data_IF_431335624068
#
_entry.id   IF_431335624068
#
_cell.length_a   1.000
_cell.length_b   1.000
_cell.length_c   1.000
_cell.angle_alpha   90.00
_cell.angle_beta   90.00
_cell.angle_gamma   90.00
#
_symmetry.space_group_name_H-M   'P 1'
#
loop_
_entity.id
_entity.type
_entity.pdbx_description
1 polymer ?
#
# COMPACT_ATOMS: atom_id res chain seq x y z
N UNK A 1 0.55 14.55 -28.45
CA UNK A 1 0.59 15.87 -27.54
C UNK A 1 -0.85 15.26 -26.37
N UNK A 2 -0.47 15.06 -25.12
CA UNK A 2 -1.12 14.64 -23.99
C UNK A 2 -1.97 16.15 -23.45
N UNK A 3 -2.97 16.38 -23.79
CA UNK A 3 -3.91 17.46 -23.30
C UNK A 3 -3.97 16.61 -21.79
N UNK A 4 -2.66 17.75 -20.98
CA UNK A 4 -3.31 17.32 -19.15
C UNK A 4 -4.08 19.03 -19.04
N UNK A 5 -5.27 18.38 -18.70
CA UNK A 5 -6.21 19.37 -17.96
C UNK A 5 -6.00 19.71 -16.91
N UNK A 6 -5.90 20.94 -16.83
CA UNK A 6 -5.79 21.64 -15.65
C UNK A 6 -6.49 21.24 -14.51
N UNK A 7 -5.36 21.13 -12.73
CA UNK A 7 -6.28 20.28 -11.89
C UNK A 7 -7.87 20.73 -11.48
N UNK A 8 -8.07 22.40 -11.92
CA UNK A 8 -10.17 22.54 -11.44
C UNK A 8 -10.59 22.07 -12.72
N UNK A 9 -10.54 21.55 -13.88
CA UNK A 9 -11.47 21.23 -14.97
C UNK A 9 -11.39 19.58 -14.40
N UNK A 10 -10.50 18.98 -13.86
CA UNK A 10 -10.51 17.60 -12.95
C UNK A 10 -11.89 17.38 -11.82
N UNK A 11 -11.89 18.54 -11.11
CA UNK A 11 -12.53 18.88 -10.22
C UNK A 11 -13.96 19.17 -10.41
N UNK A 12 -13.95 19.80 -11.34
CA UNK A 12 -15.51 19.54 -12.42
C UNK A 12 -16.11 19.15 -12.50
N UNK A 13 -15.51 17.92 -13.63
CA UNK A 13 -15.78 16.76 -14.04
C UNK A 13 -15.87 15.52 -13.23
N UNK A 14 -14.75 15.65 -11.94
CA UNK A 14 -15.16 14.29 -10.33
C UNK A 14 -16.41 14.75 -10.11
N UNK A 15 -17.00 16.24 -9.73
CA UNK A 15 -18.13 16.82 -8.83
C UNK A 15 -19.56 16.37 -9.83
N UNK A 16 -19.05 16.52 -11.55
CA UNK A 16 -20.46 16.19 -12.30
C UNK A 16 -20.55 14.65 -11.84
N UNK A 17 -19.70 13.71 -12.41
CA UNK A 17 -19.47 12.33 -12.60
C UNK A 17 -19.79 11.71 -11.10
N UNK A 18 -19.77 12.34 -9.98
CA UNK A 18 -20.21 11.55 -9.14
C UNK A 18 -21.52 12.40 -8.52
N UNK A 19 -21.85 13.47 -9.21
CA UNK A 19 -23.35 13.39 -8.95
C UNK A 19 -24.08 12.46 -9.52
N UNK A 20 -23.99 12.24 -11.09
CA UNK A 20 -24.93 11.67 -11.59
C UNK A 20 -24.79 10.03 -11.69
N UNK A 21 -23.79 9.91 -10.84
CA UNK A 21 -23.18 8.12 -10.57
C UNK A 21 -23.23 7.77 -8.85
N UNK A 22 -23.96 8.79 -8.41
CA UNK A 22 -23.69 8.73 -6.74
C UNK A 22 -25.01 7.50 -6.40
N UNK A 23 -26.05 7.60 -7.22
CA UNK A 23 -27.07 6.66 -6.41
C UNK A 23 -26.82 5.39 -7.50
N UNK A 24 -26.21 4.85 -8.40
CA UNK A 24 -25.61 3.92 -8.72
C UNK A 24 -24.24 2.85 -8.12
N UNK A 25 -23.23 4.46 -7.55
CA UNK A 25 -22.05 3.68 -7.09
C UNK A 25 -22.85 3.26 -5.54
N UNK A 26 -23.67 3.51 -5.12
CA UNK A 26 -24.08 3.31 -3.71
C UNK A 26 -24.51 1.66 -3.61
N UNK A 27 -24.82 0.87 -5.08
CA UNK A 27 -25.25 -0.29 -5.12
C UNK A 27 -24.01 -0.94 -5.69
N UNK A 28 -22.75 -0.58 -6.12
CA UNK A 28 -22.22 -0.95 -6.39
C UNK A 28 -20.31 -1.27 -5.52
N UNK A 29 -21.01 -1.34 -3.99
CA UNK A 29 -19.57 -1.92 -2.77
C UNK A 29 -19.23 -0.52 -2.60
N UNK A 30 -19.90 0.62 -1.82
CA UNK A 30 -19.61 1.95 -1.28
C UNK A 30 -18.56 2.69 -2.15
N UNK A 31 -18.35 2.48 -3.34
CA UNK A 31 -17.06 3.38 -4.31
C UNK A 31 -18.04 4.94 -3.96
N UNK A 32 -19.07 5.06 -2.87
CA UNK A 32 -19.80 6.34 -2.36
C UNK A 32 -19.22 6.79 -1.28
N UNK A 33 -17.60 6.23 -0.67
CA UNK A 33 -17.04 6.36 0.04
C UNK A 33 -15.45 6.78 -0.70
N UNK A 34 -15.63 7.41 -2.02
CA UNK A 34 -14.45 7.32 -2.71
C UNK A 34 -13.95 8.84 -2.43
N UNK A 35 -13.08 8.85 -2.05
CA UNK A 35 -12.55 10.74 -1.89
C UNK A 35 -12.63 11.35 -3.01
N UNK A 36 -12.98 12.98 -2.42
CA UNK A 36 -13.14 14.17 -3.74
C UNK A 36 -11.54 14.03 -4.03
N UNK A 37 -11.11 14.87 -5.24
CA UNK A 37 -9.84 14.75 -5.91
C UNK A 37 -8.45 15.95 -5.57
N UNK A 38 -9.07 16.18 -4.37
CA UNK A 38 -8.46 16.80 -3.65
C UNK A 38 -7.73 16.65 -2.55
N UNK A 39 -8.41 15.33 -1.92
CA UNK A 39 -8.56 14.33 -0.89
C UNK A 39 -7.37 12.90 -1.38
N UNK A 40 -7.06 12.70 -2.23
CA UNK A 40 -6.40 11.64 -2.76
C UNK A 40 -5.34 11.71 -2.85
N UNK A 41 -4.83 11.10 -1.90
CA UNK A 41 -3.23 11.48 -1.29
C UNK A 41 -1.95 10.87 -2.44
N UNK A 42 -2.32 10.14 -2.82
CA UNK A 42 -1.13 9.33 -3.74
C UNK A 42 -1.17 10.42 -5.24
N UNK A 43 0.32 10.45 -5.05
CA UNK A 43 0.52 11.13 -6.28
C UNK A 43 0.56 10.47 -7.42
N UNK A 44 -0.04 11.31 -8.52
CA UNK A 44 -0.06 10.00 -9.61
C UNK A 44 -1.11 9.66 -9.81
N UNK A 45 -1.88 9.53 -8.88
CA UNK A 45 -3.33 8.63 -9.08
C UNK A 45 -4.37 9.48 -8.55
N UNK A 46 -5.11 11.08 -9.60
CA UNK A 46 -6.10 11.68 -9.33
C UNK A 46 -7.03 11.49 -9.68
N UNK A 47 -6.88 10.29 -11.25
CA UNK A 47 -8.23 10.17 -11.29
C UNK A 47 -9.19 8.76 -10.79
N UNK A 48 -10.92 9.21 -10.86
CA UNK A 48 -11.78 8.48 -10.09
C UNK A 48 -11.55 6.97 -10.74
N UNK A 49 -11.23 6.65 -12.10
CA UNK A 49 -11.21 5.28 -12.70
C UNK A 49 -10.06 4.81 -12.40
N UNK A 50 -8.35 5.50 -12.09
CA UNK A 50 -7.76 5.22 -11.11
C UNK A 50 -8.02 4.55 -9.73
N UNK A 51 -9.01 5.03 -8.76
CA UNK A 51 -9.26 4.58 -8.08
C UNK A 51 -9.87 3.10 -7.64
N UNK A 52 -11.09 3.01 -8.52
CA UNK A 52 -11.97 2.44 -9.05
C UNK A 52 -11.03 1.14 -9.37
N UNK A 53 -10.02 1.18 -9.96
CA UNK A 53 -9.19 -0.02 -10.71
C UNK A 53 -8.50 -0.17 -9.46
N UNK A 54 -7.75 0.39 -8.84
CA UNK A 54 -7.37 -0.04 -7.30
C UNK A 54 -8.51 -0.71 -6.28
N UNK A 55 -9.04 -0.14 -6.05
CA UNK A 55 -10.13 -0.69 -5.29
C UNK A 55 -10.58 -2.13 -5.67
N UNK A 56 -10.51 -2.69 -7.19
CA UNK A 56 -11.07 -3.66 -7.48
C UNK A 56 -9.81 -4.64 -7.56
N UNK A 57 -9.16 -4.31 -7.67
CA UNK A 57 -7.80 -5.48 -7.59
C UNK A 57 -7.57 -5.86 -6.25
N UNK A 58 -7.40 -5.00 -5.13
CA UNK A 58 -7.44 -5.20 -3.36
C UNK A 58 -8.78 -5.82 -3.27
N UNK A 59 -9.69 -5.57 -3.79
CA UNK A 59 -10.71 -6.47 -3.41
C UNK A 59 -10.90 -7.81 -3.56
N UNK A 60 -10.43 -8.24 -5.04
CA UNK A 60 -9.85 -9.40 -5.32
C UNK A 60 -9.10 -10.22 -4.44
N UNK A 61 -7.76 -9.33 -4.47
CA UNK A 61 -6.77 -10.18 -3.79
C UNK A 61 -7.00 -10.49 -2.11
N UNK A 62 -7.83 -9.47 -1.56
CA UNK A 62 -8.66 -9.63 -0.04
C UNK A 62 -9.43 -11.21 -0.36
N UNK A 63 -10.24 -10.68 -0.95
CA UNK A 63 -11.17 -12.11 -1.49
C UNK A 63 -10.24 -13.37 -1.66
N UNK A 64 -9.29 -13.21 -2.04
CA UNK A 64 -9.05 -14.99 -2.65
C UNK A 64 -8.05 -14.99 -0.96
N UNK A 65 -7.85 -14.14 -0.37
CA UNK A 65 -6.67 -13.92 0.97
C UNK A 65 -7.39 -14.15 1.87
N UNK A 66 -8.55 -14.16 2.26
CA UNK A 66 -9.57 -14.21 3.36
C UNK A 66 -9.94 -15.41 3.83
N UNK A 67 -10.04 -15.91 4.57
CA UNK A 67 -11.05 -17.23 5.30
C UNK A 67 -12.50 -17.58 6.08
N UNK A 68 -12.29 -15.80 5.56
CA UNK A 68 -14.09 -15.86 5.96
C UNK A 68 -14.35 -15.12 5.18
N UNK A 69 -16.22 -15.00 4.88
CA UNK A 69 -16.48 -14.32 3.61
C UNK A 69 -16.69 -12.63 4.19
N UNK A 70 -16.77 -13.08 5.30
CA UNK A 70 -17.40 -11.63 6.60
C UNK A 70 -16.98 -11.42 7.87
N UNK A 71 -17.08 -10.26 8.33
CA UNK A 71 -16.58 -10.12 10.08
C UNK A 71 -15.11 -10.38 9.99
N UNK A 72 -14.20 -10.18 9.11
CA UNK A 72 -13.10 -9.89 9.35
C UNK A 72 -12.19 -8.39 10.18
N UNK A 73 -11.41 -8.56 10.96
CA UNK A 73 -10.68 -7.58 11.07
C UNK A 73 -9.54 -7.28 10.41
N UNK A 74 -9.67 -6.15 9.92
CA UNK A 74 -8.44 -5.86 9.12
C UNK A 74 -7.84 -4.42 9.64
N UNK A 75 -6.27 -4.69 9.30
CA UNK A 75 -5.33 -3.50 10.09
C UNK A 75 -4.52 -2.66 8.41
N UNK A 76 -4.59 -1.75 8.43
CA UNK A 76 -4.20 -1.07 7.08
C UNK A 76 -3.25 -0.21 7.49
N UNK A 77 -1.62 -0.57 7.00
CA UNK A 77 -0.24 0.31 7.37
C UNK A 77 -0.12 1.28 6.51
N UNK A 78 -0.12 1.97 6.71
CA UNK A 78 -0.25 3.32 5.52
C UNK A 78 -1.12 3.51 5.10
N UNK A 79 -2.33 3.52 5.78
CA UNK A 79 -3.92 3.72 4.93
C UNK A 79 -4.13 4.83 3.91
N UNK A 80 -3.03 5.81 4.01
CA UNK A 80 -3.50 7.29 3.24
C UNK A 80 -4.99 8.02 3.36
N UNK A 81 -5.88 8.11 2.23
CA UNK A 81 -7.12 8.78 2.38
C UNK A 81 -7.62 7.28 1.90
N UNK A 82 -7.32 6.34 1.95
CA UNK A 82 -8.63 4.85 2.67
C UNK A 82 -8.67 3.98 1.33
N UNK A 83 -7.46 3.38 0.03
CA UNK A 83 -8.07 2.81 -0.45
C UNK A 83 -8.54 1.30 0.13
N UNK A 84 -7.72 0.88 0.55
CA UNK A 84 -7.68 -0.37 1.35
C UNK A 84 -9.29 -0.20 2.03
N UNK A 85 -9.76 1.22 3.05
CA UNK A 85 -10.44 0.96 3.59
C UNK A 85 -11.95 0.63 2.85
N UNK A 86 -12.02 1.41 1.46
CA UNK A 86 -13.38 1.05 0.82
C UNK A 86 -12.82 -0.25 -0.03
N UNK A 87 -11.72 -0.76 -0.07
CA UNK A 87 -11.91 -2.10 -0.79
C UNK A 87 -12.29 -3.21 0.35
N UNK A 88 -11.42 -3.30 1.39
CA UNK A 88 -12.11 -4.18 2.37
C UNK A 88 -13.53 -4.12 3.40
N UNK A 89 -14.00 -2.81 3.34
CA UNK A 89 -15.65 -3.01 3.70
C UNK A 89 -16.46 -4.10 2.98
N UNK A 90 -16.05 -4.43 1.95
CA UNK A 90 -17.23 -5.65 1.99
C UNK A 90 -17.23 -7.16 2.58
N UNK A 91 -16.31 -7.28 3.50
CA UNK A 91 -15.67 -7.98 4.51
C UNK A 91 -15.87 -8.36 5.55
N UNK A 92 -16.57 -6.63 6.11
CA UNK A 92 -16.24 -6.48 7.22
C UNK A 92 -17.41 -6.70 8.01
N UNK A 93 -18.52 -6.60 7.30
CA UNK A 93 -19.75 -7.65 7.65
C UNK A 93 -20.52 -6.35 9.24
N UNK A 94 -20.87 -6.66 9.98
CA UNK A 94 -21.54 -6.49 10.96
C UNK A 94 -20.68 -6.35 12.32
N UNK A 95 -19.50 -7.91 12.34
CA UNK A 95 -19.16 -7.93 13.75
C UNK A 95 -17.22 -7.50 13.48
N UNK A 96 -17.25 -7.09 11.91
CA UNK A 96 -15.41 -7.25 11.45
C UNK A 96 -15.57 -5.41 11.28
N UNK A 97 -14.11 -5.07 11.90
CA UNK A 97 -13.45 -3.93 11.90
C UNK A 97 -11.76 -3.71 11.02
N UNK A 98 -12.43 -2.47 10.61
CA UNK A 98 -11.04 -1.88 9.98
C UNK A 98 -10.60 -0.87 10.63
N UNK A 99 -9.04 -1.10 10.71
CA UNK A 99 -8.10 0.15 11.45
C UNK A 99 -7.39 0.34 10.68
N UNK A 100 -7.16 1.60 10.06
CA UNK A 100 -6.27 2.17 9.46
C UNK A 100 -5.11 3.12 10.53
N UNK A 101 -3.87 2.66 9.75
CA UNK A 101 -2.69 3.54 10.60
C UNK A 101 -1.72 4.30 9.35
N UNK A 102 -1.50 5.43 9.34
CA UNK A 102 -0.51 6.43 9.15
C UNK A 102 0.57 7.42 9.81
N UNK A 103 1.42 7.58 9.12
CA UNK A 103 1.90 8.73 9.90
C UNK A 103 2.07 9.78 9.70
N UNK A 104 0.95 10.22 8.60
CA UNK A 104 0.60 11.84 7.92
C UNK A 104 -1.02 12.07 8.55
N UNK A 105 -0.77 12.43 9.70
CA UNK A 105 -2.16 13.44 10.28
C UNK A 105 -2.71 13.89 9.54
N UNK A 106 -2.76 14.96 8.77
CA UNK A 106 -3.92 15.36 7.67
C UNK A 106 -4.71 14.28 7.27
N UNK A 107 -3.85 13.24 6.60
CA UNK A 107 -4.90 11.82 5.91
C UNK A 107 -5.92 10.86 6.95
N UNK A 108 -5.39 11.16 8.26
CA UNK A 108 -5.80 10.43 9.36
C UNK A 108 -7.14 11.23 9.98
N UNK A 109 -6.71 12.61 10.17
CA UNK A 109 -8.17 13.52 10.18
C UNK A 109 -9.06 13.68 9.34
N UNK A 110 -8.71 13.48 7.93
CA UNK A 110 -9.75 13.38 6.89
C UNK A 110 -9.99 11.92 7.21
N UNK A 111 -9.48 10.51 6.77
CA UNK A 111 -10.43 9.90 6.90
C UNK A 111 -11.43 9.44 8.44
N UNK A 112 -10.64 10.19 9.58
CA UNK A 112 -11.92 10.08 10.61
C UNK A 112 -13.36 10.74 10.29
N UNK A 113 -13.53 11.46 9.66
CA UNK A 113 -14.64 12.73 9.38
C UNK A 113 -14.83 12.15 8.35
N UNK A 114 -14.23 10.95 7.23
CA UNK A 114 -15.20 10.90 6.19
C UNK A 114 -15.61 9.45 5.83
N UNK A 115 -14.71 8.44 6.71
CA UNK A 115 -15.58 7.11 7.04
C UNK A 115 -16.46 6.55 7.77
N UNK A 116 -17.11 5.77 8.08
CA UNK A 116 -18.67 5.87 9.07
C UNK A 116 -18.01 5.52 10.23
N UNK A 117 -17.93 5.74 11.25
CA UNK A 117 -17.19 4.98 12.73
C UNK A 117 -17.51 3.88 13.27
N UNK A 118 -18.86 3.06 12.65
CA UNK A 118 -19.52 2.31 13.05
C UNK A 118 -18.53 0.46 12.80
N UNK A 119 -17.58 0.97 11.95
CA UNK A 119 -16.40 -0.33 11.64
C UNK A 119 -15.44 0.15 11.09
N UNK A 120 -14.93 1.51 11.51
CA UNK A 120 -14.00 2.25 11.11
C UNK A 120 -12.84 2.56 12.14
N UNK A 121 -11.99 2.64 11.99
CA UNK A 121 -10.51 3.29 13.64
C UNK A 121 -9.63 4.03 12.18
N UNK A 122 -8.71 4.97 12.80
CA UNK A 122 -7.77 5.69 11.86
C UNK A 122 -6.97 5.96 13.45
N UNK A 123 -5.77 5.56 13.41
CA UNK A 123 -4.77 6.10 14.35
C UNK A 123 -3.27 6.59 13.68
N UNK A 124 -3.16 7.59 14.08
CA UNK A 124 -2.20 8.64 13.71
C UNK A 124 -1.09 7.65 14.41
N UNK A 125 -0.08 7.56 14.27
CA UNK A 125 1.02 6.66 14.45
C UNK A 125 2.31 8.14 14.71
N UNK A 126 2.54 8.62 15.82
CA UNK A 126 3.63 9.62 15.56
C UNK A 126 5.43 8.80 15.42
N UNK A 127 5.48 8.21 14.40
CA UNK A 127 6.72 7.75 14.49
C UNK A 127 7.31 8.70 12.69
N UNK A 128 8.68 8.81 13.31
CA UNK A 128 9.36 9.55 11.86
C UNK A 128 9.53 8.56 10.50
N UNK A 129 9.33 9.67 9.61
CA UNK A 129 10.10 8.74 8.64
C UNK A 129 10.29 10.05 7.45
N UNK A 130 11.68 9.59 6.90
CA UNK A 130 11.98 10.62 6.28
C UNK A 130 11.79 12.17 5.06
N UNK A 131 10.61 11.35 3.97
CA UNK A 131 9.60 11.15 3.38
C UNK A 131 8.69 11.65 4.20
N UNK A 132 8.21 10.86 4.79
CA UNK A 132 6.63 11.13 5.05
C UNK A 132 6.00 11.93 6.33
N UNK A 133 6.92 12.23 7.16
CA UNK A 133 7.17 12.85 8.34
C UNK A 133 8.39 12.87 8.96
N UNK A 134 8.88 13.82 8.39
CA UNK A 134 10.61 14.66 8.58
C UNK A 134 10.68 15.27 10.34
N UNK A 135 9.42 15.44 10.30
CA UNK A 135 9.50 16.65 11.86
C UNK A 135 8.98 16.11 12.91
N UNK A 136 8.41 14.53 12.74
CA UNK A 136 8.28 13.69 14.12
C UNK A 136 9.65 12.97 14.25
N UNK A 137 9.83 13.51 15.88
CA UNK A 137 11.12 13.13 16.57
C UNK A 137 11.21 11.65 17.54
N UNK A 138 10.21 10.82 16.88
CA UNK A 138 9.82 9.64 17.79
C UNK A 138 10.66 7.98 16.85
N UNK A 139 11.36 7.46 17.10
CA UNK A 139 11.91 6.90 16.25
C UNK A 139 10.50 5.78 15.52
N UNK A 140 11.38 4.21 15.86
CA UNK A 140 10.45 2.98 15.57
C UNK A 140 9.38 3.27 16.99
N UNK A 141 7.79 3.12 16.61
CA UNK A 141 6.82 3.25 17.50
C UNK A 141 6.07 1.71 17.03
N UNK A 142 5.78 1.04 18.36
CA UNK A 142 4.91 -0.25 18.63
C UNK A 142 2.82 0.36 18.19
N UNK A 143 2.73 -0.29 17.51
CA UNK A 143 1.38 0.09 16.53
C UNK A 143 0.51 -0.38 18.09
N UNK A 144 -0.22 0.68 18.38
CA UNK A 144 -1.78 0.99 19.20
C UNK A 144 -2.47 -0.42 18.76
N UNK A 145 -2.24 -1.42 18.48
CA UNK A 145 -3.00 -2.23 17.78
C UNK A 145 -3.27 -3.65 18.68
N UNK A 146 -3.67 -4.25 19.69
CA UNK A 146 -3.84 -5.87 20.44
C UNK A 146 -3.40 -6.96 19.69
N UNK A 147 -2.42 -7.27 20.09
CA UNK A 147 -1.63 -8.97 19.16
C UNK A 147 -2.83 -9.40 19.48
N UNK A 148 -2.60 -10.34 18.32
CA UNK A 148 -3.46 -11.08 17.52
C UNK A 148 -5.00 -11.40 17.21
N UNK A 149 -4.90 -9.96 17.23
CA UNK A 149 -6.47 -9.09 16.71
C UNK A 149 -6.69 -8.91 15.52
N UNK A 150 -5.55 -8.87 14.28
CA UNK A 150 -5.91 -8.93 12.91
C UNK A 150 -5.77 -10.37 12.02
N UNK A 151 -7.24 -10.33 11.33
CA UNK A 151 -7.11 -11.93 10.36
C UNK A 151 -6.76 -11.12 9.41
N UNK A 152 -6.42 -10.06 8.92
CA UNK A 152 -5.49 -9.34 7.65
C UNK A 152 -4.72 -8.30 7.99
N UNK A 153 -3.22 -7.95 7.47
CA UNK A 153 -2.72 -6.89 7.59
C UNK A 153 -2.64 -6.51 6.02
N UNK A 154 -2.81 -5.40 5.32
CA UNK A 154 -2.53 -4.83 4.66
C UNK A 154 -1.59 -3.51 4.70
N UNK A 155 -0.59 -3.66 3.61
CA UNK A 155 1.00 -2.27 3.48
C UNK A 155 0.91 -2.06 1.88
N UNK A 156 0.26 -1.16 1.81
CA UNK A 156 0.23 -0.67 0.37
C UNK A 156 1.18 0.39 0.05
N UNK A 157 2.72 0.11 -0.72
CA UNK A 157 3.80 1.00 -0.98
C UNK A 157 4.01 1.68 0.17
N UNK A 158 4.60 0.67 1.82
CA UNK A 158 5.01 1.32 3.11
C UNK A 158 6.43 0.93 2.93
N UNK A 159 6.83 -0.61 2.39
CA UNK A 159 8.03 -1.14 3.12
C UNK A 159 8.77 -0.70 1.09
N UNK A 160 8.52 -0.41 0.70
CA UNK A 160 8.66 0.51 -0.51
C UNK A 160 9.85 1.82 -0.05
N UNK A 161 9.61 2.36 1.08
CA UNK A 161 9.69 3.47 1.63
C UNK A 161 9.99 3.36 3.12
N UNK A 162 10.60 2.32 3.58
CA UNK A 162 10.86 1.66 4.93
C UNK A 162 12.60 1.26 4.47
N UNK A 163 13.49 2.34 5.42
CA UNK A 163 14.80 1.39 5.38
C UNK A 163 15.15 -0.13 6.48
N UNK A 164 16.03 -1.00 6.16
CA UNK A 164 16.27 -2.17 6.47
C UNK A 164 15.49 -2.30 7.77
N UNK A 165 16.05 -1.27 8.98
CA UNK A 165 15.94 -2.08 10.46
C UNK A 165 14.43 -1.42 10.30
N UNK A 166 13.97 -0.38 10.02
CA UNK A 166 12.09 0.15 9.87
C UNK A 166 11.49 -1.46 9.52
N UNK A 167 11.62 -1.61 8.53
CA UNK A 167 11.38 -3.25 7.73
C UNK A 167 11.55 -4.34 8.68
N UNK A 168 12.46 -4.64 9.31
CA UNK A 168 12.70 -5.41 9.94
C UNK A 168 11.37 -5.08 11.41
N UNK A 169 11.85 -3.96 11.81
CA UNK A 169 11.19 -3.91 13.16
C UNK A 169 9.45 -3.93 12.75
N UNK A 170 8.76 -3.19 11.64
CA UNK A 170 7.25 -3.37 11.49
C UNK A 170 7.08 -4.49 10.99
N UNK A 171 7.81 -5.12 10.13
CA UNK A 171 7.45 -6.22 10.06
C UNK A 171 7.12 -7.97 10.85
N UNK A 172 8.19 -7.65 12.46
CA UNK A 172 7.61 -7.98 13.39
C UNK A 172 6.33 -7.81 14.32
N UNK A 173 5.90 -6.14 14.17
CA UNK A 173 4.49 -5.75 14.64
C UNK A 173 3.33 -6.52 13.55
N UNK A 174 3.70 -6.67 12.30
CA UNK A 174 2.74 -7.68 11.65
C UNK A 174 2.40 -8.89 12.09
N UNK A 175 3.59 -9.48 12.59
CA UNK A 175 3.70 -10.90 13.27
C UNK A 175 2.64 -11.22 14.69
N UNK A 176 2.98 -9.66 15.31
CA UNK A 176 2.56 -9.68 16.69
C UNK A 176 1.01 -9.31 16.62
N UNK A 177 0.67 -8.68 15.75
CA UNK A 177 -1.35 -8.14 15.22
C UNK A 177 -2.02 -9.10 14.62
N UNK A 178 -1.10 -10.11 13.70
CA UNK A 178 -1.78 -11.24 13.18
C UNK A 178 -1.87 -12.07 14.30
N UNK A 179 -3.68 -12.74 13.59
CA UNK A 179 -4.25 -13.70 14.44
C UNK A 179 -3.60 -15.16 13.95
N UNK A 180 -3.30 -16.49 14.86
CA UNK A 180 -3.00 -17.57 13.99
C UNK A 180 -3.63 -17.73 12.81
N UNK A 181 -2.96 -18.11 11.12
CA UNK A 181 -3.31 -18.27 10.24
C UNK A 181 -3.75 -17.21 9.62
N UNK A 182 -3.45 -15.66 10.17
CA UNK A 182 -4.10 -14.51 9.56
C UNK A 182 -2.91 -14.34 8.51
N UNK A 183 -3.32 -13.33 7.55
CA UNK A 183 -2.37 -13.23 6.28
C UNK A 183 -1.85 -11.67 6.50
N UNK A 184 -0.39 -11.57 6.42
CA UNK A 184 -0.16 -10.19 5.65
C UNK A 184 -0.19 -9.92 4.23
N UNK A 185 -0.61 -9.19 3.22
CA UNK A 185 -0.28 -8.61 1.89
C UNK A 185 0.11 -7.28 1.96
N UNK A 186 1.48 -7.30 1.55
CA UNK A 186 2.70 -6.11 1.69
C UNK A 186 3.00 -6.15 0.10
N UNK A 187 3.32 -4.61 -0.50
CA UNK A 187 3.67 -4.80 -1.53
C UNK A 187 5.05 -4.16 -1.27
N UNK A 188 6.47 -4.74 -2.60
CA UNK A 188 7.38 -4.75 -2.45
C UNK A 188 7.82 -4.38 -4.30
N UNK A 189 9.13 -3.92 -4.12
CA UNK A 189 9.73 -3.53 -5.54
C UNK A 189 11.03 -5.19 -5.00
N UNK A 190 10.66 -5.97 -5.37
CA UNK A 190 11.70 -7.08 -5.18
C UNK A 190 12.60 -7.12 -6.20
N UNK A 191 13.38 -7.51 -6.00
CA UNK A 191 14.86 -7.65 -7.06
C UNK A 191 15.20 -8.84 -7.16
N UNK A 192 14.41 -9.64 -7.48
CA UNK A 192 14.84 -11.07 -7.84
C UNK A 192 14.95 -11.11 -9.34
N UNK A 193 15.38 -12.59 -9.47
CA UNK A 193 16.19 -12.71 -11.48
C UNK A 193 15.02 -12.17 -12.09
N UNK A 194 14.01 -12.09 -12.28
CA UNK A 194 13.43 -11.56 -13.17
C UNK A 194 13.35 -10.06 -13.49
N UNK A 195 13.24 -9.45 -12.20
CA UNK A 195 14.00 -8.04 -12.03
C UNK A 195 15.20 -8.01 -12.87
N UNK A 196 16.41 -8.52 -12.44
CA UNK A 196 17.87 -8.72 -12.75
C UNK A 196 17.82 -9.11 -14.08
N UNK A 197 16.87 -9.69 -14.71
CA UNK A 197 16.88 -10.43 -16.45
C UNK A 197 16.36 -8.82 -17.07
N UNK A 198 15.12 -8.60 -16.67
CA UNK A 198 15.08 -7.07 -17.40
C UNK A 198 15.35 -5.91 -17.39
N UNK A 199 15.96 -5.45 -16.00
CA UNK A 199 16.66 -3.81 -16.04
C UNK A 199 17.89 -3.79 -16.84
N UNK A 200 18.29 -4.98 -17.70
CA UNK A 200 19.83 -4.48 -18.58
C UNK A 200 19.56 -4.46 -20.00
N UNK A 201 17.68 -4.28 -20.30
CA UNK A 201 17.00 -3.92 -21.13
C UNK A 201 16.63 -2.86 -20.88
N UNK A 202 16.57 -1.88 -20.14
CA UNK A 202 15.56 -0.49 -19.44
C UNK A 202 16.29 0.59 -20.52
N UNK A 203 15.30 1.88 -20.72
CA UNK A 203 15.87 2.78 -21.19
C UNK A 203 14.92 4.23 -20.43
N UNK A 204 15.59 5.27 -21.17
CA UNK A 204 14.67 5.97 -21.34
C UNK A 204 13.48 6.40 -21.39
N UNK A 205 12.66 5.79 -21.35
CA UNK A 205 11.26 5.91 -21.97
C UNK A 205 10.16 5.26 -20.87
N UNK A 206 9.26 5.53 -21.08
CA UNK A 206 7.85 5.11 -20.49
C UNK A 206 7.43 3.28 -20.12
N UNK A 207 7.37 2.85 -18.63
CA UNK A 207 6.44 1.86 -19.10
C UNK A 207 5.65 1.60 -19.93
N UNK A 208 6.14 0.02 -20.47
CA UNK A 208 5.34 -0.53 -21.14
C UNK A 208 4.15 -1.27 -20.71
N UNK A 209 3.67 -1.45 -19.28
CA UNK A 209 2.56 -2.14 -18.45
C UNK A 209 2.06 -0.60 -17.85
N UNK A 210 2.66 -0.12 -17.18
CA UNK A 210 2.39 1.37 -15.93
C UNK A 210 3.19 2.42 -16.82
N UNK A 211 3.01 3.77 -15.92
CA UNK A 211 3.24 4.89 -16.12
C UNK A 211 4.23 5.96 -15.58
N UNK A 212 5.41 5.16 -15.31
CA UNK A 212 6.80 5.11 -14.97
C UNK A 212 7.65 5.12 -15.96
N UNK A 213 8.98 6.01 -15.90
CA UNK A 213 10.16 5.68 -16.56
C UNK A 213 10.41 4.61 -16.20
N UNK A 214 10.88 3.78 -17.14
CA UNK A 214 11.44 2.59 -16.89
C UNK A 214 13.20 3.01 -15.98
N UNK A 215 13.92 3.71 -16.12
CA UNK A 215 15.38 3.82 -15.34
C UNK A 215 14.96 4.58 -14.32
N UNK A 216 13.90 4.79 -13.95
CA UNK A 216 13.08 5.57 -12.49
C UNK A 216 13.49 4.34 -11.80
N UNK A 217 13.62 3.20 -11.92
CA UNK A 217 13.36 1.79 -11.11
C UNK A 217 14.86 0.99 -11.18
N UNK A 218 16.04 1.38 -11.38
CA UNK A 218 16.83 0.71 -11.42
C UNK A 218 18.03 1.18 -9.83
N UNK A 219 17.19 -0.04 -9.12
CA UNK A 219 17.67 -0.31 -7.73
C UNK A 219 19.65 -0.83 -7.84
N UNK A 220 20.43 0.45 -7.51
CA UNK A 220 21.21 0.30 -8.18
C UNK A 220 22.46 0.70 -6.71
N UNK A 221 22.23 1.44 -5.75
CA UNK A 221 22.81 2.26 -5.09
C UNK A 221 22.35 1.51 -3.30
N UNK A 222 23.03 0.69 -2.43
CA UNK A 222 22.80 0.26 -1.60
C UNK A 222 21.84 1.34 -0.02
N UNK A 223 20.81 0.81 0.18
CA UNK A 223 20.55 1.83 1.41
C UNK A 223 21.33 1.75 2.41
N UNK A 224 21.68 2.44 3.15
CA UNK A 224 22.31 2.12 4.62
C UNK A 224 23.66 1.21 4.84
N UNK A 225 24.22 1.14 3.98
CA UNK A 225 25.12 -0.15 3.88
C UNK A 225 24.31 -1.52 3.77
N UNK A 226 23.41 -1.52 3.61
CA UNK A 226 22.63 -2.70 3.41
C UNK A 226 22.89 -3.64 1.87
N UNK A 227 23.14 -4.85 2.17
CA UNK A 227 23.03 -5.72 1.21
C UNK A 227 22.31 -6.65 0.63
N UNK A 228 20.87 -5.83 1.16
CA UNK A 228 19.83 -6.61 1.00
C UNK A 228 18.71 -4.93 0.41
N UNK A 229 18.52 -3.84 0.62
CA UNK A 229 18.25 -2.98 0.77
C UNK A 229 18.46 -1.63 -0.05
N UNK A 230 18.25 -1.32 -1.38
CA UNK A 230 18.62 -0.70 -2.20
C UNK A 230 17.72 0.43 -2.79
N UNK A 231 18.29 1.63 -3.57
CA UNK A 231 17.43 2.41 -3.94
C UNK A 231 17.75 3.27 -5.15
N UNK A 232 17.42 3.60 -6.30
CA UNK A 232 17.93 4.26 -7.60
C UNK A 232 18.69 5.59 -6.76
N UNK A 233 20.02 5.78 -7.87
CA UNK A 233 21.02 6.68 -7.89
C UNK A 233 20.37 8.18 -7.73
N UNK A 234 18.94 8.32 -8.38
CA UNK A 234 18.43 9.94 -8.34
C UNK A 234 17.68 10.30 -7.07
N UNK A 235 17.26 9.23 -6.14
CA UNK A 235 16.91 9.05 -5.11
C UNK A 235 17.53 9.76 -4.01
N UNK A 236 17.29 11.37 -3.38
CA UNK A 236 18.02 12.26 -2.59
C UNK A 236 18.13 11.62 -1.37
N UNK A 237 17.08 10.70 -1.07
CA UNK A 237 16.81 10.22 0.22
C UNK A 237 16.69 8.80 0.06
N UNK A 238 17.30 7.26 0.51
CA UNK A 238 16.90 5.79 0.09
C UNK A 238 15.21 5.59 0.09
N UNK A 239 14.63 6.48 1.12
CA UNK A 239 13.45 6.63 1.61
C UNK A 239 12.47 6.59 0.43
N UNK A 240 12.94 7.37 -0.33
CA UNK A 240 12.08 7.75 -1.40
C UNK A 240 11.54 6.88 -2.34
N UNK A 241 12.51 5.45 -2.12
CA UNK A 241 11.47 4.18 -3.16
C UNK A 241 12.97 2.94 -2.74
N UNK A 242 12.59 2.20 -2.54
CA UNK A 242 13.38 1.04 -1.50
C UNK A 242 12.82 -0.41 -2.44
N UNK A 243 14.03 -0.63 -2.65
CA UNK A 243 13.60 -2.30 -3.51
C UNK A 243 15.04 -3.34 -2.32
N UNK A 244 14.08 -3.88 -2.40
CA UNK A 244 14.29 -5.46 -1.76
C UNK A 244 14.70 -6.85 -1.89
N UNK A 245 15.47 -7.41 -1.51
CA UNK A 245 16.11 -8.74 -2.66
C UNK A 245 15.63 -9.88 -1.42
N UNK A 246 15.32 -11.05 -2.75
CA UNK A 246 14.53 -12.07 -2.18
C UNK A 246 15.48 -12.45 -0.86
N UNK A 247 17.00 -11.87 -0.07
CA UNK A 247 17.04 -12.13 0.52
C UNK A 247 17.20 -11.65 1.85
N UNK A 248 16.75 -10.19 1.29
CA UNK A 248 16.71 -9.33 1.90
C UNK A 248 14.45 -9.58 2.65
N UNK A 249 13.99 -10.03 2.29
CA UNK A 249 12.44 -10.84 2.26
C UNK A 249 13.07 -12.03 3.39
N UNK A 250 13.72 -12.74 3.53
CA UNK A 250 14.11 -13.81 3.89
C UNK A 250 14.69 -13.28 5.14
N UNK A 251 15.62 -12.46 5.49
CA UNK A 251 16.14 -11.44 6.50
C UNK A 251 15.02 -11.20 7.71
N UNK A 252 13.48 -10.71 7.08
CA UNK A 252 12.58 -10.34 7.69
C UNK A 252 11.78 -11.05 8.25
N UNK A 253 11.70 -12.50 7.37
CA UNK A 253 11.01 -14.26 7.68
C UNK A 253 11.61 -14.47 9.11
N UNK A 254 12.88 -14.66 8.82
CA UNK A 254 13.70 -15.38 10.13
C UNK A 254 13.92 -14.67 11.60
N UNK A 255 12.84 -13.57 11.47
CA UNK A 255 12.53 -12.67 13.01
C UNK A 255 11.18 -12.75 13.25
N UNK A 256 10.50 -13.79 12.65
CA UNK A 256 8.96 -13.81 12.70
C UNK A 256 8.74 -15.05 12.45
N UNK A 257 7.19 -15.45 12.73
CA UNK A 257 6.80 -16.56 12.60
C UNK A 257 5.59 -16.50 11.29
N UNK A 258 6.34 -15.86 10.41
CA UNK A 258 5.29 -15.67 9.20
C UNK A 258 6.16 -16.39 7.80
N UNK A 259 5.58 -17.07 6.98
CA UNK A 259 5.98 -17.46 5.93
C UNK A 259 5.50 -17.16 4.95
N UNK A 260 6.00 -16.86 3.16
CA UNK A 260 5.71 -16.46 2.57
C UNK A 260 5.30 -17.46 1.54
N UNK A 261 3.96 -17.27 1.20
CA UNK A 261 2.52 -18.12 0.34
C UNK A 261 2.42 -17.80 -0.86
N UNK A 262 2.40 -16.50 -1.10
CA UNK A 262 2.05 -16.70 -2.54
C UNK A 262 2.56 -15.36 -3.02
N UNK A 263 2.86 -14.82 -4.44
CA UNK A 263 3.43 -13.69 -5.03
C UNK A 263 2.64 -13.32 -6.15
N UNK A 264 2.53 -11.98 -6.00
CA UNK A 264 2.10 -11.40 -7.62
C UNK A 264 2.81 -10.97 -8.13
N UNK A 265 3.19 -10.86 -9.62
CA UNK A 265 4.54 -10.33 -9.75
C UNK A 265 3.54 -8.65 -10.47
N UNK A 266 4.60 -7.82 -9.95
CA UNK A 266 4.80 -6.04 -10.01
C UNK A 266 4.78 -5.85 -11.73
N UNK A 267 4.05 -5.11 -12.65
CA UNK A 267 3.76 -4.41 -13.74
C UNK A 267 5.25 -3.42 -13.97
N UNK A 268 5.65 -3.11 -13.04
CA UNK A 268 6.92 -2.54 -12.72
C UNK A 268 8.38 -2.81 -13.45
N UNK A 269 8.27 -4.40 -13.61
CA UNK A 269 9.21 -5.47 -14.20
C UNK A 269 9.32 -5.54 -15.50
N UNK A 270 8.05 -4.54 -16.21
CA UNK A 270 7.84 -4.63 -17.85
C UNK A 270 7.60 -5.93 -18.03
N UNK A 271 6.86 -6.44 -17.06
CA UNK A 271 5.71 -7.60 -17.57
C UNK A 271 4.46 -7.30 -17.28
N UNK A 272 3.65 -8.73 -17.48
CA UNK A 272 1.97 -8.41 -17.53
C UNK A 272 1.96 -8.93 -15.82
N UNK A 273 0.94 -7.92 -14.84
CA UNK A 273 1.26 -7.91 -13.95
C UNK A 273 -0.15 -7.98 -12.82
N UNK A 274 -0.77 -8.25 -11.91
CA UNK A 274 -1.88 -7.33 -11.06
C UNK A 274 -1.83 -6.04 -10.89
N UNK A 275 -1.13 -5.69 -10.40
CA UNK A 275 -0.72 -4.23 -9.79
C UNK A 275 0.69 -3.95 -10.17
N UNK A 276 1.13 -2.82 -9.74
CA UNK A 276 2.48 -1.98 -10.04
C UNK A 276 3.38 -2.59 -9.16
N UNK A 277 2.92 -2.90 -8.22
CA UNK A 277 4.50 -3.12 -7.10
C UNK A 277 4.42 -4.84 -7.20
N UNK A 278 5.37 -5.36 -6.91
CA UNK A 278 5.05 -7.07 -6.41
C UNK A 278 4.12 -6.77 -5.45
N UNK A 279 3.35 -7.81 -5.43
CA UNK A 279 2.57 -8.15 -3.81
C UNK A 279 3.15 -9.55 -3.45
N UNK A 280 3.22 -9.36 -2.13
CA UNK A 280 3.68 -10.98 -1.45
C UNK A 280 2.45 -10.93 -0.05
N UNK A 281 2.14 -12.37 0.07
CA UNK A 281 1.49 -12.52 0.83
C UNK A 281 2.10 -13.16 2.00
N UNK A 282 2.06 -13.01 2.65
CA UNK A 282 2.20 -13.75 4.12
C UNK A 282 1.50 -14.67 4.75
N UNK A 283 1.81 -15.09 5.64
CA UNK A 283 0.38 -16.26 6.38
C UNK A 283 1.75 -16.56 7.76
N UNK A 284 0.99 -16.57 9.17
CA UNK A 284 1.49 -16.50 10.22
C UNK A 284 0.94 -18.20 10.86
N UNK A 285 1.74 -19.23 11.14
CA UNK A 285 1.87 -20.22 12.06
C UNK A 285 1.56 -19.90 13.15
#
# INVERSE_FOLDING_TARGET
MKLRFPLRAYKTLDRLYLHYDKKMIRRTRNLGLMPGLSERSAPGRPSYGEWCYLVGIFQTVLRTNLKKDTDNDVLDVGCGTGIMAIASQPFLGDKGHYTGIDVKRSDIEFCRQHYPNKNFSFIHLDASNQVFAPDQSAGKVKWQVADASADVVTALSVWTHMNEEDAIFYFREIDRVLKPGGKAIVTFYLLDDLYHSSVNTWADKMGRYNNSYQNSRIFNTPSSQSKNWFHPDWAAKPEETIGVTPAGIQTMLDTTRLSLVETYVGNWKEVPGVFYQDILVFEKH
#
